data_IF_004324681352
#
_entry.id   IF_004324681352
#
_cell.length_a   1.000
_cell.length_b   1.000
_cell.length_c   1.000
_cell.angle_alpha   90.00
_cell.angle_beta   90.00
_cell.angle_gamma   90.00
#
_symmetry.space_group_name_H-M   'P 1'
#
loop_
_entity.id
_entity.type
_entity.pdbx_description
1 polymer ?
#
# COMPACT_ATOMS: atom_id res chain seq x y z
N UNK A 1 17.35 -8.81 10.95
CA UNK A 1 16.42 -8.09 10.84
C UNK A 1 15.43 -8.12 11.12
N UNK A 2 14.36 -7.83 12.17
CA UNK A 2 13.54 -8.25 12.65
C UNK A 2 11.96 -8.24 11.62
N UNK A 3 11.28 -9.58 11.60
CA UNK A 3 10.34 -10.03 10.68
C UNK A 3 9.15 -8.83 10.04
N UNK A 4 8.75 -8.07 9.95
CA UNK A 4 8.07 -7.61 9.43
C UNK A 4 6.60 -7.79 8.63
N UNK A 5 5.32 -7.27 9.04
CA UNK A 5 3.92 -8.04 8.23
C UNK A 5 3.51 -6.41 6.85
N UNK A 6 3.65 -6.43 5.99
CA UNK A 6 3.05 -5.76 4.95
C UNK A 6 1.65 -6.20 4.12
N UNK A 7 0.61 -5.39 4.61
CA UNK A 7 -0.49 -5.26 3.64
C UNK A 7 -0.47 -4.64 2.91
N UNK A 8 -0.74 -5.25 1.59
CA UNK A 8 -0.63 -5.16 -0.08
C UNK A 8 -2.80 -4.34 -0.04
N UNK A 9 -2.57 -2.59 -0.16
CA UNK A 9 -3.93 -2.41 -0.76
C UNK A 9 -3.79 -2.17 -2.28
N UNK A 10 -5.10 -2.81 -3.25
CA UNK A 10 -4.98 -2.65 -4.31
C UNK A 10 -3.68 -2.29 -5.48
N UNK A 11 -3.10 -2.82 -6.11
CA UNK A 11 -1.79 -2.52 -7.32
C UNK A 11 -2.12 -2.11 -8.68
N UNK A 12 -1.52 -1.83 -9.27
CA UNK A 12 -1.52 -2.02 -10.51
C UNK A 12 -1.88 -2.83 -11.17
N UNK A 13 -2.08 -2.59 -12.16
CA UNK A 13 -3.12 -4.04 -13.46
C UNK A 13 -1.82 -4.62 -13.79
N UNK A 14 -0.45 -4.57 -13.25
CA UNK A 14 0.39 -5.49 -13.77
C UNK A 14 1.16 -6.39 -12.93
N UNK A 15 1.83 -7.23 -12.91
CA UNK A 15 2.74 -8.31 -11.95
C UNK A 15 3.32 -7.61 -10.78
N UNK A 16 4.06 -6.26 -11.38
CA UNK A 16 4.64 -5.63 -10.36
C UNK A 16 4.33 -6.17 -8.70
N UNK A 17 3.44 -6.09 -8.22
CA UNK A 17 2.85 -5.49 -7.08
C UNK A 17 2.96 -7.07 -6.41
N UNK A 18 2.68 -8.42 -7.26
CA UNK A 18 2.91 -9.33 -7.01
C UNK A 18 4.05 -10.01 -6.91
N UNK A 19 5.25 -9.54 -7.55
CA UNK A 19 6.67 -9.41 -7.54
C UNK A 19 7.66 -8.51 -6.43
N UNK A 20 7.12 -7.91 -6.47
CA UNK A 20 7.29 -6.92 -4.58
C UNK A 20 7.38 -7.84 -3.79
N UNK A 21 5.35 -8.49 -3.49
CA UNK A 21 5.24 -9.18 -2.65
C UNK A 21 6.14 -10.40 -2.23
N UNK A 22 6.86 -11.14 -3.24
CA UNK A 22 7.28 -12.04 -3.34
C UNK A 22 8.89 -11.83 -2.98
N UNK A 23 9.34 -11.14 -3.46
CA UNK A 23 10.96 -10.26 -2.92
C UNK A 23 10.76 -10.30 -1.73
N UNK A 24 9.97 -9.38 -0.84
CA UNK A 24 9.69 -8.74 0.68
C UNK A 24 9.32 -10.12 1.45
N UNK A 25 8.95 -11.06 0.99
CA UNK A 25 9.02 -12.76 1.52
C UNK A 25 10.50 -13.62 1.35
N UNK A 26 10.97 -13.22 0.51
CA UNK A 26 12.56 -13.71 0.45
C UNK A 26 13.18 -13.46 1.06
N UNK A 27 12.86 -11.79 1.70
CA UNK A 27 13.94 -11.38 2.75
C UNK A 27 13.31 -11.66 4.26
N UNK A 28 12.51 -12.43 4.46
CA UNK A 28 12.01 -13.49 5.60
C UNK A 28 10.90 -12.21 6.29
N UNK A 29 10.46 -11.56 5.55
CA UNK A 29 9.19 -10.79 5.75
C UNK A 29 8.20 -11.59 5.59
N UNK A 30 6.26 -10.94 6.25
CA UNK A 30 5.47 -11.54 5.62
C UNK A 30 4.54 -10.07 4.81
N UNK A 31 3.65 -10.96 3.85
CA UNK A 31 3.20 -10.35 2.92
C UNK A 31 1.38 -10.73 2.72
N UNK A 32 0.46 -9.97 3.18
CA UNK A 32 -0.90 -9.76 3.11
C UNK A 32 -1.45 -9.07 1.80
N UNK A 33 -2.51 -9.57 1.32
CA UNK A 33 -3.48 -8.41 -0.17
C UNK A 33 -4.48 -8.47 0.21
N UNK A 34 -5.43 -7.36 0.00
CA UNK A 34 -7.14 -7.01 -0.05
C UNK A 34 -7.21 -6.89 -1.66
N UNK A 35 -7.81 -7.53 -2.30
CA UNK A 35 -8.54 -7.53 -3.77
C UNK A 35 -9.69 -7.15 -3.16
N UNK A 36 -10.36 -5.97 -3.92
CA UNK A 36 -11.67 -4.96 -4.64
C UNK A 36 -12.28 -5.34 -5.46
N UNK A 37 -11.49 -5.83 -6.46
CA UNK A 37 -12.15 -6.52 -7.95
C UNK A 37 -11.57 -7.19 -8.61
N UNK A 38 -12.07 -7.68 -9.68
CA UNK A 38 -11.29 -9.15 -10.37
C UNK A 38 -9.88 -8.70 -11.09
N UNK A 39 -9.75 -7.45 -11.18
CA UNK A 39 -8.58 -7.33 -12.21
C UNK A 39 -7.60 -7.37 -11.00
N UNK A 40 -7.93 -7.01 -9.31
CA UNK A 40 -6.75 -7.41 -8.25
C UNK A 40 -6.31 -8.80 -8.20
N UNK A 41 -7.80 -9.78 -8.24
CA UNK A 41 -7.42 -10.94 -8.36
C UNK A 41 -6.78 -12.07 -9.11
N UNK A 42 -6.46 -11.00 -10.78
CA UNK A 42 -5.57 -12.03 -11.76
C UNK A 42 -4.26 -11.44 -11.16
N UNK A 43 -3.70 -10.46 -10.60
CA UNK A 43 -2.15 -9.89 -10.39
C UNK A 43 -2.35 -10.42 -8.77
N UNK A 44 -2.99 -10.93 -8.12
CA UNK A 44 -2.65 -10.97 -6.68
C UNK A 44 -2.04 -12.07 -6.35
N UNK A 45 -1.69 -13.02 -7.08
CA UNK A 45 -1.35 -14.37 -7.04
C UNK A 45 -2.16 -15.10 -5.65
N UNK A 46 -1.34 -16.28 -4.75
CA UNK A 46 -2.84 -17.05 -4.09
C UNK A 46 -2.25 -16.73 -2.62
N UNK A 47 -1.29 -16.56 -2.31
CA UNK A 47 -0.77 -16.66 -0.67
C UNK A 47 -1.05 -15.03 -0.16
N UNK A 48 -1.88 -15.77 1.02
CA UNK A 48 -2.50 -14.44 2.44
C UNK A 48 -2.99 -13.33 1.51
N UNK A 49 -4.11 -13.89 0.56
CA UNK A 49 -4.85 -12.87 -0.13
C UNK A 49 -6.44 -12.98 0.35
N UNK A 50 -6.98 -11.77 0.84
CA UNK A 50 -8.27 -11.48 1.10
C UNK A 50 -8.90 -11.09 0.34
N UNK A 51 -10.40 -11.35 -0.42
CA UNK A 51 -11.47 -10.58 -1.19
C UNK A 51 -12.15 -9.74 -0.14
N UNK A 52 -12.22 -8.40 -0.05
CA UNK A 52 -13.28 -7.36 0.46
C UNK A 52 -14.44 -7.48 -0.93
N UNK A 53 -15.53 -7.60 -0.49
CA UNK A 53 -16.89 -7.27 -1.57
C UNK A 53 -18.04 -6.54 -0.53
N UNK A 54 -17.56 -6.30 0.80
CA UNK A 54 -18.68 -5.41 1.73
C UNK A 54 -18.35 -3.64 1.46
N UNK A 55 -19.52 -3.03 2.11
CA UNK A 55 -19.86 -1.88 2.26
C UNK A 55 -18.66 -0.85 2.53
N UNK A 56 -18.54 0.22 1.78
CA UNK A 56 -17.33 0.80 2.38
C UNK A 56 -17.54 1.23 3.78
N UNK A 57 -18.15 1.77 4.50
CA UNK A 57 -18.16 1.95 6.04
C UNK A 57 -18.11 0.61 7.09
N UNK A 58 -17.95 -0.46 6.40
CA UNK A 58 -17.79 -1.52 6.89
C UNK A 58 -16.10 -2.00 7.02
N UNK A 59 -15.40 -1.13 5.68
CA UNK A 59 -13.85 -1.82 6.00
C UNK A 59 -13.22 -1.17 6.92
N UNK A 60 -13.14 -0.22 7.59
CA UNK A 60 -11.98 0.49 8.86
C UNK A 60 -11.99 -0.48 10.25
N UNK A 61 -13.62 -1.55 10.37
CA UNK A 61 -13.89 -2.95 11.33
C UNK A 61 -12.96 -3.73 10.57
N UNK A 62 -13.45 -4.09 9.40
CA UNK A 62 -12.93 -5.36 8.73
C UNK A 62 -11.15 -5.12 8.91
N UNK A 63 -10.49 -4.20 8.57
CA UNK A 63 -9.19 -3.93 8.19
C UNK A 63 -8.98 -3.82 10.23
N UNK A 64 -9.37 -3.58 11.07
CA UNK A 64 -8.72 -3.46 12.42
C UNK A 64 -8.79 -4.78 13.13
N UNK A 65 -9.69 -5.86 12.62
CA UNK A 65 -9.78 -7.41 12.76
C UNK A 65 -8.89 -7.79 12.04
N UNK A 66 -8.51 -7.35 10.58
CA UNK A 66 -7.18 -7.89 10.18
C UNK A 66 -5.91 -7.41 11.01
N UNK A 67 -6.26 -6.41 11.06
CA UNK A 67 -4.68 -6.11 12.05
C UNK A 67 -3.96 -6.40 13.24
N UNK A 68 -5.09 -6.67 14.27
CA UNK A 68 -5.86 -7.27 15.18
C UNK A 68 -4.74 -9.06 14.96
N UNK A 69 -5.59 -9.52 13.46
CA UNK A 69 -4.40 -10.52 13.77
C UNK A 69 -3.37 -10.95 13.32
N UNK A 70 -3.22 -10.09 12.42
CA UNK A 70 -1.81 -9.84 11.53
C UNK A 70 -0.92 -8.79 11.70
N UNK A 71 -0.86 -8.11 12.63
CA UNK A 71 -0.01 -7.03 13.41
C UNK A 71 0.94 -6.67 12.10
N UNK A 72 0.66 -6.36 11.27
CA UNK A 72 0.18 -5.19 10.17
C UNK A 72 1.61 -4.02 10.53
N UNK A 73 2.78 -3.82 10.31
CA UNK A 73 3.87 -2.75 10.19
C UNK A 73 3.81 -1.82 9.04
N UNK A 74 3.69 -1.99 8.20
CA UNK A 74 3.49 -1.76 6.98
C UNK A 74 2.38 -1.67 5.62
N UNK A 75 2.10 -1.25 5.35
CA UNK A 75 0.86 -1.14 4.31
C UNK A 75 1.85 -0.17 2.97
N UNK A 76 1.26 -1.15 1.68
CA UNK A 76 1.54 -0.94 0.18
C UNK A 76 0.23 -0.36 -0.39
N UNK A 77 0.35 0.26 -1.18
CA UNK A 77 -0.96 1.17 -1.75
C UNK A 77 -0.32 1.97 -3.18
N UNK A 78 -1.98 1.31 -4.12
CA UNK A 78 -1.44 2.51 -5.54
C UNK A 78 -1.98 3.16 -5.63
N UNK A 79 -1.82 4.75 -5.36
CA UNK A 79 -2.55 6.14 -5.14
C UNK A 79 -3.09 5.93 -3.93
N UNK A 80 -3.19 6.78 -3.05
CA UNK A 80 -3.53 7.55 -1.73
C UNK A 80 -5.47 7.81 -1.57
N UNK A 81 -5.92 8.60 -2.99
CA UNK A 81 -6.74 9.03 -2.98
C UNK A 81 -8.39 8.17 -3.07
N UNK A 82 -8.12 6.77 -3.48
CA UNK A 82 -9.25 6.17 -3.53
C UNK A 82 -10.11 5.83 -2.08
N UNK A 83 -11.42 5.56 -2.53
CA UNK A 83 -11.99 5.41 -0.81
C UNK A 83 -11.61 4.69 0.09
N UNK A 84 -11.63 3.59 -0.65
CA UNK A 84 -11.07 2.43 0.53
C UNK A 84 -9.58 2.57 1.18
N UNK A 85 -8.57 3.44 0.41
CA UNK A 85 -7.15 3.99 0.66
C UNK A 85 -7.36 5.04 1.58
N UNK A 86 -8.24 5.99 0.95
CA UNK A 86 -8.51 6.91 2.12
C UNK A 86 -9.34 6.58 3.69
N UNK A 87 -9.66 5.73 3.93
CA UNK A 87 -10.48 4.74 4.76
C UNK A 87 -9.34 4.09 5.60
N UNK A 88 -8.51 3.16 4.94
CA UNK A 88 -7.46 2.68 5.04
C UNK A 88 -6.33 3.32 6.08
N UNK A 89 -5.80 5.03 5.41
CA UNK A 89 -4.96 6.02 5.39
C UNK A 89 -5.48 6.06 7.08
N UNK A 90 -6.25 6.78 7.62
CA UNK A 90 -6.94 7.32 8.70
C UNK A 90 -6.18 5.79 9.56
N UNK A 91 -7.10 5.09 9.80
CA UNK A 91 -6.60 4.13 10.62
C UNK A 91 -5.38 3.55 10.76
N UNK A 92 -4.58 3.34 9.70
CA UNK A 92 -3.17 2.94 9.57
C UNK A 92 -1.91 4.28 10.29
N UNK A 93 -2.64 5.27 10.11
CA UNK A 93 -1.97 6.51 10.85
C UNK A 93 -2.35 6.70 12.13
N UNK A 94 -3.25 6.17 12.60
CA UNK A 94 -3.60 6.16 14.26
C UNK A 94 -3.10 4.83 14.93
N UNK A 95 -3.01 3.90 14.20
CA UNK A 95 -1.62 2.66 14.60
C UNK A 95 -0.49 2.80 14.40
N UNK A 96 0.54 3.64 13.94
CA UNK A 96 1.83 4.49 13.76
C UNK A 96 2.21 3.18 12.81
N UNK A 97 1.02 2.84 11.58
CA UNK A 97 1.50 1.97 10.57
C UNK A 97 2.27 2.57 9.54
N UNK A 98 3.62 2.11 8.82
CA UNK A 98 4.38 2.97 8.01
C UNK A 98 3.35 3.13 6.43
N UNK A 99 3.36 4.02 5.67
CA UNK A 99 2.46 3.84 4.63
C UNK A 99 3.61 4.20 3.44
N UNK A 100 3.13 3.33 2.86
CA UNK A 100 3.66 3.63 1.02
C UNK A 100 3.12 3.65 0.09
N UNK A 101 3.49 4.71 -0.43
CA UNK A 101 2.37 4.72 -1.84
C UNK A 101 3.41 4.75 -2.90
N UNK A 102 2.89 3.82 -4.09
CA UNK A 102 3.29 3.89 -5.32
C UNK A 102 2.52 4.96 -6.02
N UNK A 103 2.93 5.63 -7.44
CA UNK A 103 1.87 6.01 -8.41
C UNK A 103 2.56 6.21 -9.66
N UNK A 104 2.12 6.36 -10.76
CA UNK A 104 2.24 6.48 -12.02
C UNK A 104 3.69 7.40 -12.12
N UNK A 105 4.80 7.19 -12.80
CA UNK A 105 6.05 8.12 -12.26
C UNK A 105 6.10 9.59 -12.90
N UNK A 106 6.07 10.43 -11.86
CA UNK A 106 6.43 11.64 -12.19
C UNK A 106 6.93 12.01 -13.06
N UNK A 107 8.29 11.39 -13.26
CA UNK A 107 9.03 11.42 -14.47
C UNK A 107 8.88 10.39 -15.41
N UNK A 108 8.83 9.91 -16.58
CA UNK A 108 8.21 9.75 -18.11
C UNK A 108 9.02 9.51 -18.78
N UNK A 109 9.35 8.07 -19.66
CA UNK A 109 9.15 6.60 -19.11
C UNK A 109 9.81 6.14 -18.63
N UNK A 110 9.24 5.11 -18.26
CA UNK A 110 9.88 3.74 -17.58
C UNK A 110 10.20 4.00 -15.99
N UNK A 111 9.45 5.22 -15.05
CA UNK A 111 9.32 4.96 -13.91
C UNK A 111 8.34 5.24 -13.00
N UNK A 112 8.62 4.67 -11.69
CA UNK A 112 7.34 4.43 -10.72
C UNK A 112 7.77 5.29 -9.83
N UNK A 113 6.66 6.26 -9.28
CA UNK A 113 6.95 7.06 -7.87
C UNK A 113 6.54 6.00 -6.93
N UNK A 114 7.17 5.94 -5.78
CA UNK A 114 7.24 5.46 -4.16
C UNK A 114 7.73 6.50 -3.39
N UNK A 115 6.52 6.92 -2.71
CA UNK A 115 6.98 7.85 -1.26
C UNK A 115 6.28 7.45 -0.20
N UNK A 116 6.54 8.03 0.80
CA UNK A 116 5.88 7.81 2.12
C UNK A 116 4.33 8.54 2.51
N UNK A 117 3.60 8.14 3.08
CA UNK A 117 2.63 9.12 3.46
C UNK A 117 1.40 9.85 2.67
N UNK A 118 1.75 9.62 1.39
CA UNK A 118 1.31 10.52 0.36
C UNK A 118 2.30 10.23 -0.90
N UNK A 119 1.36 10.65 -2.35
CA UNK A 119 1.98 11.24 -3.64
C UNK A 119 0.82 12.26 -4.30
N UNK A 120 1.49 12.48 -5.29
CA UNK A 120 0.78 13.94 -6.00
C UNK A 120 0.74 15.01 -5.30
N UNK A 121 -0.80 15.20 -4.97
CA UNK A 121 -1.25 16.39 -3.86
C UNK A 121 -0.74 16.71 -2.72
N UNK A 122 -0.57 15.24 -2.17
CA UNK A 122 -0.16 15.01 -0.87
C UNK A 122 1.27 14.55 -0.61
N UNK A 123 1.69 14.69 -1.43
CA UNK A 123 3.40 14.31 -1.76
C UNK A 123 4.21 15.34 -0.67
N UNK A 124 5.05 14.69 0.34
CA UNK A 124 5.88 15.67 1.07
C UNK A 124 6.84 16.36 0.54
N UNK A 125 7.34 16.64 -0.78
CA UNK A 125 8.12 16.76 -1.51
C UNK A 125 7.90 18.52 -1.91
N UNK A 126 6.31 18.65 -1.91
CA UNK A 126 5.69 19.87 -1.96
C UNK A 126 6.39 21.14 -0.60
N UNK A 127 6.50 20.18 0.71
CA UNK A 127 7.10 21.04 1.85
C UNK A 127 8.42 21.25 2.25
N UNK A 128 9.26 20.83 1.02
CA UNK A 128 10.63 20.64 1.22
C UNK A 128 11.11 22.05 0.51
N UNK A 129 11.95 22.82 1.65
CA UNK A 129 12.63 24.09 1.06
C UNK A 129 13.01 24.18 0.17
N UNK A 130 13.61 25.25 -0.61
CA UNK A 130 13.97 25.20 -1.84
C UNK A 130 15.43 24.86 -2.04
N UNK A 131 16.51 24.37 -0.65
CA UNK A 131 18.30 23.88 -0.49
C UNK A 131 17.62 22.49 -0.73
N UNK A 132 16.70 21.75 -0.52
CA UNK A 132 16.21 20.05 -1.03
C UNK A 132 16.59 20.49 -2.41
N UNK A 133 16.19 21.03 -2.78
CA UNK A 133 16.40 20.82 -4.40
C UNK A 133 17.63 21.14 -5.21
N UNK A 134 18.85 21.90 -4.38
CA UNK A 134 20.07 22.23 -5.00
C UNK A 134 21.06 20.79 -4.50
N UNK A 135 20.73 20.56 -6.08
CA UNK A 135 22.02 19.32 -6.08
C UNK A 135 23.44 19.57 -5.33
#
# INVERSE_FOLDING_TARGET
MMPRNFLFLQGVATPFFKELSSAIRQEGHQTYRVNFCGGDSLFSGRKNVWRYNKPLDEFPLWLAEKHQQHQFTDVVLFGDTRPLHKAAKKFLRDQNIRIYVFEEGYLRPYWITLEQDGVNGHSRLMEKPLDFWKA
#
